data_IF_567856672759
#
_entry.id   IF_567856672759
#
_cell.length_a   1.000
_cell.length_b   1.000
_cell.length_c   1.000
_cell.angle_alpha   90.00
_cell.angle_beta   90.00
_cell.angle_gamma   90.00
#
_symmetry.space_group_name_H-M   'P 1'
#
loop_
_entity.id
_entity.type
_entity.pdbx_description
1 polymer ?
#
# COMPACT_ATOMS: atom_id res chain seq x y z
N UNK A 1 36.86 27.89 -16.30
CA UNK A 1 36.69 27.62 -15.42
C UNK A 1 35.83 27.87 -14.59
N UNK A 2 35.59 28.86 -14.25
CA UNK A 2 34.43 29.25 -13.22
C UNK A 2 33.19 29.22 -14.01
N UNK A 3 32.79 29.44 -15.04
CA UNK A 3 31.70 29.24 -15.76
C UNK A 3 31.09 27.73 -15.93
N UNK A 4 31.88 26.66 -15.99
CA UNK A 4 31.87 25.16 -16.27
C UNK A 4 31.41 25.37 -14.31
N UNK A 5 32.15 25.56 -13.61
CA UNK A 5 31.55 24.59 -12.23
C UNK A 5 30.13 25.18 -11.75
N UNK A 6 30.02 26.52 -11.97
CA UNK A 6 28.60 26.64 -12.17
C UNK A 6 27.52 26.33 -12.53
N UNK A 7 27.81 25.62 -13.82
CA UNK A 7 26.54 25.05 -14.53
C UNK A 7 27.20 23.12 -13.90
N UNK A 8 27.72 22.70 -13.78
CA UNK A 8 28.01 21.65 -13.26
C UNK A 8 27.58 21.28 -11.57
N UNK A 9 27.74 22.09 -10.77
CA UNK A 9 26.97 22.89 -9.71
C UNK A 9 25.70 21.92 -9.58
N UNK A 10 24.88 22.19 -9.99
CA UNK A 10 23.37 21.80 -10.48
C UNK A 10 23.56 20.18 -9.83
N UNK A 11 23.93 19.80 -10.84
CA UNK A 11 24.03 18.39 -11.54
C UNK A 11 25.21 17.58 -10.40
N UNK A 12 25.82 18.15 -9.50
CA UNK A 12 26.08 17.69 -8.04
C UNK A 12 26.00 17.55 -7.15
N UNK A 13 26.42 15.98 -6.68
CA UNK A 13 25.26 15.41 -5.20
C UNK A 13 26.30 15.58 -4.16
N UNK A 14 27.72 15.89 -4.55
CA UNK A 14 28.17 16.46 -3.22
C UNK A 14 29.38 17.53 -3.71
N UNK A 15 30.06 18.20 -2.44
CA UNK A 15 31.37 18.62 -2.25
C UNK A 15 32.33 18.23 -3.32
N UNK A 16 32.84 17.04 -3.07
CA UNK A 16 33.72 16.05 -3.08
C UNK A 16 33.63 15.32 -4.88
N UNK A 17 32.11 15.53 -5.02
CA UNK A 17 32.14 14.94 -6.81
C UNK A 17 32.08 16.57 -7.68
N UNK A 18 31.90 17.48 -6.89
CA UNK A 18 32.01 18.63 -8.24
C UNK A 18 33.46 19.14 -8.10
N UNK A 19 34.39 18.81 -7.07
CA UNK A 19 35.63 18.58 -6.79
C UNK A 19 36.36 17.61 -7.69
N UNK A 20 35.99 16.44 -8.10
CA UNK A 20 36.53 15.18 -8.64
C UNK A 20 36.47 15.77 -10.11
N UNK A 21 35.03 15.97 -10.58
CA UNK A 21 34.54 16.62 -11.56
C UNK A 21 35.93 17.85 -12.18
N UNK A 22 35.88 18.87 -10.75
CA UNK A 22 36.74 19.91 -11.58
C UNK A 22 38.20 19.72 -11.91
N UNK A 23 38.62 18.92 -11.27
CA UNK A 23 40.18 18.07 -11.66
C UNK A 23 40.10 17.73 -12.52
N UNK A 24 39.03 16.93 -13.09
CA UNK A 24 39.02 15.94 -14.53
C UNK A 24 38.81 16.96 -15.32
N UNK A 25 38.07 18.48 -15.16
CA UNK A 25 37.97 19.32 -16.45
C UNK A 25 39.16 19.95 -16.56
N UNK A 26 39.72 20.33 -15.30
CA UNK A 26 41.20 21.20 -15.74
C UNK A 26 41.86 20.23 -16.36
N UNK A 27 42.36 19.14 -15.65
CA UNK A 27 43.30 18.04 -16.58
C UNK A 27 42.84 17.99 -18.13
N UNK A 28 41.93 18.25 -18.68
CA UNK A 28 41.15 17.67 -20.08
C UNK A 28 41.31 18.91 -20.94
N UNK A 29 41.29 20.30 -19.82
CA UNK A 29 41.64 21.78 -20.60
C UNK A 29 43.13 22.18 -20.62
N UNK A 30 44.04 21.27 -19.94
CA UNK A 30 45.32 21.75 -19.68
C UNK A 30 45.34 23.19 -18.84
N UNK A 31 44.38 23.34 -18.44
CA UNK A 31 44.56 24.30 -17.17
C UNK A 31 45.56 24.26 -15.96
N UNK A 32 46.06 25.07 -15.17
CA UNK A 32 46.91 24.31 -14.32
C UNK A 32 46.09 24.70 -12.77
N UNK A 33 46.27 23.45 -12.12
CA UNK A 33 45.03 23.03 -10.63
C UNK A 33 45.38 24.18 -9.83
N UNK A 34 44.15 24.42 -9.64
CA UNK A 34 44.39 25.95 -8.03
C UNK A 34 45.17 24.93 -7.29
N UNK A 35 44.79 25.59 -5.81
CA UNK A 35 45.72 24.52 -4.50
C UNK A 35 44.02 24.10 -4.01
N UNK A 36 44.27 22.69 -2.87
CA UNK A 36 43.20 22.52 -2.64
C UNK A 36 42.08 23.41 -1.43
N UNK A 37 42.87 23.88 -1.27
CA UNK A 37 41.52 24.93 -0.49
C UNK A 37 40.89 25.95 -1.17
N UNK A 38 41.41 26.28 -2.43
CA UNK A 38 40.80 27.34 -3.44
C UNK A 38 39.58 26.43 -4.01
N UNK A 39 40.09 24.72 -4.34
CA UNK A 39 39.49 24.35 -5.23
C UNK A 39 37.72 23.95 -4.51
N UNK A 40 38.31 23.81 -2.64
CA UNK A 40 37.31 23.24 -2.01
C UNK A 40 35.90 24.77 -2.06
N UNK A 41 36.70 25.48 -2.14
CA UNK A 41 36.27 26.83 -1.75
C UNK A 41 35.24 27.28 -2.93
N UNK A 42 35.81 27.22 -4.05
CA UNK A 42 34.91 27.06 -5.46
C UNK A 42 34.01 26.49 -5.46
N UNK A 43 34.03 25.11 -5.06
CA UNK A 43 33.15 24.12 -5.28
C UNK A 43 31.51 24.84 -4.58
N UNK A 44 32.24 24.64 -2.90
CA UNK A 44 31.39 25.03 -1.99
C UNK A 44 30.54 26.21 -2.39
N UNK A 45 31.00 27.16 -2.55
CA UNK A 45 30.68 28.24 -3.32
C UNK A 45 29.28 27.78 -4.33
N UNK A 46 29.81 27.59 -5.60
CA UNK A 46 28.59 27.14 -6.90
C UNK A 46 27.69 26.27 -6.24
N UNK A 47 28.36 25.51 -5.34
CA UNK A 47 27.00 24.55 -4.57
C UNK A 47 26.11 25.30 -4.04
N UNK A 48 26.56 26.26 -3.34
CA UNK A 48 25.51 27.20 -2.23
C UNK A 48 24.19 27.86 -3.54
N UNK A 49 25.32 28.30 -4.50
CA UNK A 49 24.53 29.40 -5.36
C UNK A 49 24.19 28.73 -6.55
N UNK A 50 24.21 27.28 -6.84
CA UNK A 50 23.23 26.67 -7.78
C UNK A 50 21.81 25.98 -6.54
N UNK A 51 22.23 25.91 -5.08
CA UNK A 51 21.05 25.49 -4.26
C UNK A 51 19.61 26.64 -4.66
N UNK A 52 20.44 28.09 -4.02
CA UNK A 52 19.80 29.04 -4.43
C UNK A 52 18.81 28.68 -5.85
N UNK A 53 19.79 29.06 -6.99
CA UNK A 53 19.16 29.18 -8.29
C UNK A 53 17.73 27.60 -8.14
N UNK A 54 18.05 26.40 -7.73
CA UNK A 54 16.68 25.77 -7.55
C UNK A 54 15.74 26.66 -6.69
N UNK A 55 16.15 27.30 -5.29
CA UNK A 55 15.14 27.38 -4.62
C UNK A 55 14.11 28.47 -5.39
N UNK A 56 15.11 29.44 -6.20
CA UNK A 56 14.53 30.84 -7.26
C UNK A 56 13.33 29.85 -8.42
N UNK A 57 14.06 29.14 -8.79
CA UNK A 57 13.45 28.37 -10.02
C UNK A 57 12.12 28.11 -9.50
N UNK A 58 11.85 27.35 -8.36
CA UNK A 58 10.79 26.57 -7.84
C UNK A 58 9.61 27.96 -7.52
N UNK A 59 10.37 28.80 -6.41
CA UNK A 59 9.79 29.91 -6.17
C UNK A 59 9.46 30.44 -7.02
N UNK A 60 9.58 31.23 -7.89
CA UNK A 60 9.50 31.35 -9.49
C UNK A 60 7.67 31.20 -10.46
N UNK A 61 7.26 29.59 -9.94
CA UNK A 61 6.51 29.11 -10.50
C UNK A 61 5.23 29.12 -9.54
N UNK A 62 5.42 29.45 -8.27
CA UNK A 62 4.56 29.61 -7.07
C UNK A 62 3.70 30.85 -7.18
N UNK A 63 2.54 30.69 -7.56
CA UNK A 63 1.47 31.26 -8.12
C UNK A 63 1.21 31.99 -6.53
N UNK A 64 0.55 33.58 -6.21
CA UNK A 64 0.67 34.37 -5.36
C UNK A 64 -0.95 33.42 -4.14
N UNK A 65 -1.91 33.04 -4.57
CA UNK A 65 -2.47 32.43 -3.87
C UNK A 65 -1.88 31.06 -3.49
N UNK A 66 -0.96 30.19 -4.07
CA UNK A 66 -0.28 29.11 -3.39
C UNK A 66 0.92 29.51 -2.88
N UNK A 67 1.41 30.57 -2.65
CA UNK A 67 2.01 31.13 -1.79
C UNK A 67 1.47 31.37 -0.21
N UNK A 68 0.48 32.03 -0.55
CA UNK A 68 -0.62 32.56 0.87
C UNK A 68 -0.81 31.22 1.69
N UNK A 69 -1.14 29.93 0.78
CA UNK A 69 -1.91 28.86 1.70
C UNK A 69 -0.77 28.19 1.75
N UNK A 70 0.37 27.81 1.09
CA UNK A 70 1.68 27.52 1.57
C UNK A 70 2.30 28.20 3.31
N UNK A 71 2.22 29.48 3.03
CA UNK A 71 2.43 30.30 4.57
C UNK A 71 1.74 29.43 5.89
N UNK A 72 0.48 29.47 5.15
CA UNK A 72 -0.53 29.26 6.02
C UNK A 72 -0.42 27.69 7.27
N UNK A 73 0.42 26.42 6.38
CA UNK A 73 1.31 25.38 6.69
C UNK A 73 1.57 25.67 8.25
N UNK A 74 2.44 26.86 8.39
CA UNK A 74 3.61 27.74 8.97
C UNK A 74 2.41 28.04 10.30
N UNK A 75 0.97 28.44 10.11
CA UNK A 75 0.55 29.67 11.22
C UNK A 75 -0.70 28.45 11.51
N UNK A 76 -1.52 27.99 10.79
CA UNK A 76 -2.53 26.95 11.02
C UNK A 76 -2.12 26.14 12.17
N UNK A 77 -2.74 26.18 13.33
CA UNK A 77 -2.90 24.28 14.20
C UNK A 77 -3.82 23.60 14.03
N UNK A 78 -3.69 22.18 13.83
CA UNK A 78 -4.69 21.34 14.15
C UNK A 78 -5.07 21.25 15.70
N UNK A 79 -5.87 21.22 16.06
CA UNK A 79 -6.31 21.25 17.66
C UNK A 79 -5.45 22.14 18.64
N UNK A 80 -5.21 23.15 18.08
CA UNK A 80 -4.94 24.39 18.88
C UNK A 80 -3.35 24.23 19.16
N UNK A 81 -2.61 22.43 18.82
CA UNK A 81 -0.94 22.18 19.53
C UNK A 81 0.09 21.91 18.40
N UNK A 82 -0.08 21.21 16.91
CA UNK A 82 0.84 21.46 15.90
C UNK A 82 0.42 22.15 14.77
N UNK A 83 1.36 22.80 13.85
CA UNK A 83 1.26 23.02 12.77
C UNK A 83 0.91 21.97 11.89
N UNK A 84 -0.12 22.82 10.69
CA UNK A 84 -0.43 22.03 10.14
C UNK A 84 1.08 21.39 9.07
N UNK A 85 1.83 21.97 8.90
CA UNK A 85 3.15 21.39 8.38
C UNK A 85 3.42 20.12 9.48
N UNK A 86 3.38 20.72 10.57
CA UNK A 86 4.42 19.25 11.47
C UNK A 86 3.35 18.39 11.32
N UNK A 87 1.84 18.33 11.16
CA UNK A 87 0.95 17.45 11.37
C UNK A 87 0.76 16.45 10.20
N UNK A 88 1.36 17.30 9.11
CA UNK A 88 1.07 16.79 7.47
C UNK A 88 2.48 16.10 7.25
N UNK A 89 4.15 16.13 8.31
CA UNK A 89 5.12 15.54 8.34
C UNK A 89 5.04 14.20 9.03
N UNK A 90 4.46 14.56 9.77
CA UNK A 90 3.46 13.09 10.93
C UNK A 90 2.60 11.77 10.55
N UNK A 91 2.92 10.72 9.82
CA UNK A 91 2.58 9.75 9.43
C UNK A 91 3.07 8.23 9.27
N UNK A 92 2.53 7.71 9.25
CA UNK A 92 2.55 5.78 9.55
C UNK A 92 1.39 5.46 9.29
N UNK A 93 2.19 4.00 9.14
CA UNK A 93 1.30 3.12 8.46
C UNK A 93 0.01 2.45 9.33
N UNK A 94 -1.18 2.80 8.95
CA UNK A 94 -2.38 2.49 9.82
C UNK A 94 -2.44 1.35 10.19
N UNK A 95 -3.68 0.99 10.89
CA UNK A 95 -3.98 -0.45 10.78
C UNK A 95 -5.60 -0.61 11.16
N UNK A 96 -6.14 0.33 11.24
CA UNK A 96 -7.30 0.20 11.51
C UNK A 96 -7.85 1.31 10.35
N UNK A 97 -9.77 1.24 10.05
CA UNK A 97 -10.45 1.94 9.70
C UNK A 97 -10.47 3.88 10.17
N UNK A 98 -10.05 3.67 11.13
CA UNK A 98 -9.60 5.21 11.76
C UNK A 98 -8.96 5.49 11.76
N UNK A 99 -7.35 4.84 11.67
CA UNK A 99 -5.70 5.56 11.19
C UNK A 99 -6.14 5.70 10.06
N UNK A 100 -6.79 4.72 8.77
CA UNK A 100 -6.87 4.89 7.12
C UNK A 100 -7.33 6.50 6.98
N UNK A 101 -8.82 6.47 7.71
CA UNK A 101 -9.46 7.89 8.21
C UNK A 101 -8.36 9.02 8.22
N UNK A 102 -7.69 9.19 8.97
CA UNK A 102 -6.99 9.83 9.17
C UNK A 102 -5.86 10.26 8.42
N UNK A 103 -4.92 9.05 7.37
CA UNK A 103 -4.44 9.54 6.43
C UNK A 103 -4.68 10.07 5.64
N UNK A 104 -6.08 10.11 5.06
CA UNK A 104 -6.94 10.27 4.06
C UNK A 104 -7.12 11.69 4.52
N UNK A 105 -7.58 12.04 5.72
CA UNK A 105 -7.45 13.92 6.18
C UNK A 105 -6.65 14.62 5.83
N UNK A 106 -5.57 13.75 5.90
CA UNK A 106 -4.22 14.73 5.76
C UNK A 106 -4.25 14.81 3.99
N UNK A 107 -4.07 13.64 2.65
CA UNK A 107 -4.17 13.40 1.88
C UNK A 107 -5.42 14.30 1.18
N UNK A 108 -6.38 14.45 1.58
CA UNK A 108 -7.78 15.15 0.95
C UNK A 108 -7.42 17.16 1.30
N UNK A 109 -6.60 17.21 2.73
CA UNK A 109 -5.78 18.52 2.77
C UNK A 109 -4.84 19.01 1.76
N UNK A 110 -3.97 18.14 1.65
CA UNK A 110 -2.57 18.42 0.68
C UNK A 110 -3.38 18.48 -0.74
N UNK A 111 -4.38 17.83 -1.35
CA UNK A 111 -5.03 17.78 -2.49
C UNK A 111 -5.58 19.12 -3.06
N UNK A 112 -5.95 19.85 -1.87
CA UNK A 112 -6.50 21.05 -2.25
C UNK A 112 -5.29 22.60 -2.60
N UNK A 113 -3.78 21.70 -2.51
CA UNK A 113 -3.26 22.74 -3.08
C UNK A 113 -2.77 22.23 -4.48
N UNK A 114 -2.92 23.66 -5.14
CA UNK A 114 -2.56 23.69 -6.94
C UNK A 114 -1.34 23.90 -7.01
N UNK A 115 -0.94 22.79 -6.99
CA UNK A 115 0.65 22.67 -7.53
C UNK A 115 0.84 23.25 -8.76
N UNK A 116 1.59 23.51 -9.47
CA UNK A 116 1.66 23.47 -11.17
C UNK A 116 1.94 21.89 -11.23
N UNK A 117 1.67 21.77 -12.56
CA UNK A 117 2.70 20.58 -13.11
C UNK A 117 3.86 20.09 -13.39
N UNK A 118 4.32 21.44 -13.83
CA UNK A 118 5.68 21.85 -14.36
C UNK A 118 6.59 22.55 -12.96
N UNK A 119 6.12 22.14 -11.85
CA UNK A 119 6.81 22.98 -10.79
C UNK A 119 8.12 22.31 -10.44
N UNK A 120 8.15 21.13 -10.58
CA UNK A 120 9.73 20.69 -11.07
C UNK A 120 10.58 20.25 -12.18
N UNK A 121 9.66 20.68 -13.08
CA UNK A 121 10.67 21.25 -14.52
C UNK A 121 12.01 21.48 -14.50
N UNK A 122 13.39 20.85 -14.78
CA UNK A 122 14.98 20.79 -15.13
C UNK A 122 15.22 20.85 -13.15
N UNK A 123 14.28 20.32 -12.40
CA UNK A 123 14.97 20.50 -11.03
C UNK A 123 15.37 18.68 -11.12
N UNK A 124 16.96 18.72 -10.61
CA UNK A 124 17.66 17.24 -10.70
C UNK A 124 16.68 16.30 -8.90
N UNK A 125 16.42 15.53 -9.56
CA UNK A 125 15.94 14.37 -8.53
C UNK A 125 16.43 14.56 -6.94
N UNK A 126 17.94 14.59 -6.98
CA UNK A 126 18.39 14.92 -5.94
C UNK A 126 18.21 15.88 -5.05
N UNK A 127 17.84 17.12 -5.87
CA UNK A 127 17.81 18.47 -5.11
C UNK A 127 16.04 18.24 -4.62
N UNK A 128 15.40 17.89 -5.45
CA UNK A 128 14.01 17.56 -4.83
C UNK A 128 14.14 17.01 -3.24
N UNK A 129 14.74 15.96 -3.47
CA UNK A 129 14.85 15.03 -2.14
C UNK A 129 15.97 15.62 -1.11
N UNK A 130 16.50 16.52 -1.10
CA UNK A 130 17.17 17.40 -0.39
C UNK A 130 16.44 18.52 0.34
N UNK A 131 15.67 19.27 -0.71
CA UNK A 131 14.38 19.83 -0.10
C UNK A 131 13.45 19.45 0.95
N UNK A 132 13.18 18.22 0.56
CA UNK A 132 12.25 17.52 1.38
C UNK A 132 12.60 16.90 2.37
N UNK A 133 14.24 16.71 2.30
CA UNK A 133 14.50 16.42 3.60
C UNK A 133 14.97 17.65 4.81
N UNK A 134 15.12 18.72 3.79
CA UNK A 134 15.08 19.96 4.53
C UNK A 134 14.02 20.30 5.49
N UNK A 135 12.77 20.05 4.86
CA UNK A 135 11.98 20.47 5.48
C UNK A 135 11.48 18.99 6.56
N UNK A 136 11.67 18.10 6.37
CA UNK A 136 11.52 16.71 7.16
C UNK A 136 12.10 17.37 8.59
N UNK A 137 13.51 18.05 8.78
CA UNK A 137 14.04 18.68 9.66
C UNK A 137 13.51 19.61 10.62
N UNK A 138 13.00 20.75 9.97
CA UNK A 138 12.75 21.83 10.08
C UNK A 138 11.54 21.86 11.50
N UNK A 139 11.23 23.09 11.98
CA UNK A 139 9.98 23.43 12.51
C UNK A 139 9.60 24.54 12.08
N UNK A 140 8.20 25.01 12.40
CA UNK A 140 7.39 25.92 11.81
C UNK A 140 8.07 27.31 12.31
N UNK A 141 8.60 27.85 13.34
CA UNK A 141 9.42 28.65 13.40
C UNK A 141 10.93 28.62 12.83
N UNK A 142 11.39 27.63 12.72
CA UNK A 142 12.78 27.34 11.92
C UNK A 142 12.59 27.46 10.19
N UNK A 143 11.26 26.92 10.03
CA UNK A 143 11.00 27.36 8.55
C UNK A 143 10.58 28.89 8.53
N UNK A 144 9.80 29.98 9.57
CA UNK A 144 9.38 30.99 9.15
C UNK A 144 10.93 32.02 8.75
N UNK A 145 11.84 31.87 9.66
CA UNK A 145 12.98 32.52 9.67
C UNK A 145 14.10 32.40 8.33
N UNK A 146 13.06 31.62 7.40
CA UNK A 146 14.54 31.43 6.16
C UNK A 146 13.80 32.62 5.37
N UNK A 147 14.71 32.58 3.93
CA UNK A 147 14.21 33.14 2.80
C UNK A 147 13.15 32.86 2.24
N UNK A 148 11.91 33.80 1.91
CA UNK A 148 10.87 33.68 1.32
C UNK A 148 11.06 32.62 0.30
N UNK A 149 12.07 32.82 -1.17
CA UNK A 149 12.13 31.83 -2.03
C UNK A 149 12.22 30.22 -1.45
N UNK A 150 13.53 30.54 -0.59
CA UNK A 150 13.81 28.93 -0.20
C UNK A 150 12.78 28.19 0.92
N UNK A 151 12.06 29.31 1.55
CA UNK A 151 10.68 28.49 2.34
C UNK A 151 9.88 28.06 1.22
N UNK A 152 9.18 28.98 0.44
CA UNK A 152 8.33 28.62 -0.38
C UNK A 152 8.94 27.29 -1.08
N UNK A 153 10.37 27.18 -1.48
CA UNK A 153 10.41 25.96 -2.59
C UNK A 153 10.50 24.59 -1.76
N UNK A 154 10.83 24.88 -0.30
CA UNK A 154 10.43 23.42 0.64
C UNK A 154 9.24 23.46 0.70
N UNK A 155 8.52 24.72 1.14
CA UNK A 155 6.78 23.88 1.52
C UNK A 155 6.55 23.36 0.46
N UNK A 156 6.54 24.11 -1.11
CA UNK A 156 5.73 23.25 -2.55
C UNK A 156 6.66 22.12 -2.47
N UNK A 157 7.37 21.71 -2.40
CA UNK A 157 8.83 20.23 -2.65
C UNK A 157 7.80 19.59 -1.76
N UNK A 158 8.09 20.03 -0.30
CA UNK A 158 6.83 19.02 0.43
C UNK A 158 5.67 18.55 0.39
N UNK A 159 5.16 19.52 0.34
CA UNK A 159 3.62 19.21 0.01
C UNK A 159 3.31 18.31 -1.24
N UNK A 160 4.27 18.65 -2.50
CA UNK A 160 4.26 17.64 -3.65
C UNK A 160 4.56 15.91 -3.28
N UNK A 161 5.64 15.90 -2.39
CA UNK A 161 6.62 14.62 -2.02
C UNK A 161 5.19 14.22 -0.78
N UNK A 162 4.95 14.66 -0.10
CA UNK A 162 3.88 14.50 1.04
C UNK A 162 2.99 13.83 0.75
N UNK A 163 2.27 14.35 -0.55
CA UNK A 163 0.98 13.58 -1.29
C UNK A 163 1.14 12.37 -1.75
N UNK A 164 2.34 12.45 -2.36
CA UNK A 164 2.45 10.83 -2.89
C UNK A 164 2.83 10.08 -1.95
N UNK A 165 3.67 10.09 -1.03
CA UNK A 165 4.12 9.56 0.20
C UNK A 165 3.37 9.01 1.30
N UNK A 166 1.90 9.88 1.44
CA UNK A 166 0.74 9.65 2.12
C UNK A 166 0.02 8.50 1.10
N UNK A 167 -0.19 8.93 -0.04
CA UNK A 167 -1.02 7.98 -0.90
C UNK A 167 -0.53 6.52 -0.92
N UNK A 168 0.90 5.99 -1.01
CA UNK A 168 1.69 4.94 -0.49
C UNK A 168 0.84 4.57 1.03
N UNK A 169 1.02 5.38 2.42
CA UNK A 169 0.69 4.84 3.08
C UNK A 169 -0.59 4.21 3.15
N UNK A 170 -1.74 4.89 2.29
CA UNK A 170 -2.83 4.74 2.37
C UNK A 170 -2.85 3.10 1.76
N UNK A 171 -2.57 2.81 0.75
CA UNK A 171 -2.15 1.53 0.51
C UNK A 171 -1.62 0.51 1.19
N UNK A 172 -0.24 1.02 1.37
CA UNK A 172 0.23 0.14 3.06
C UNK A 172 -1.06 -0.26 4.46
N UNK A 173 -2.13 0.77 4.75
CA UNK A 173 -2.79 0.67 5.60
C UNK A 173 -3.56 -0.59 4.90
N UNK A 174 -4.37 -0.12 4.12
CA UNK A 174 -5.25 -1.25 3.15
C UNK A 174 -4.84 -2.24 3.44
N UNK A 175 -3.59 -2.44 3.00
CA UNK A 175 -2.85 -4.01 2.80
C UNK A 175 -3.08 -4.39 4.35
N UNK A 176 -2.13 -3.94 5.71
CA UNK A 176 -2.50 -4.35 6.71
C UNK A 176 -3.92 -4.64 7.23
N UNK A 177 -4.63 -3.98 6.67
CA UNK A 177 -6.18 -4.56 7.30
C UNK A 177 -6.29 -5.34 6.86
N UNK A 178 -6.85 -5.83 5.42
CA UNK A 178 -7.17 -7.08 4.57
C UNK A 178 -6.03 -7.79 5.26
N UNK A 179 -4.96 -8.37 5.26
CA UNK A 179 -3.82 -9.39 6.22
C UNK A 179 -4.15 -9.39 7.33
N UNK A 180 -4.51 -8.25 8.24
CA UNK A 180 -5.07 -9.25 9.69
C UNK A 180 -6.70 -9.70 9.65
N UNK A 181 -7.06 -8.75 8.79
CA UNK A 181 -8.47 -10.02 8.80
C UNK A 181 -8.32 -10.87 8.40
N UNK A 182 -7.76 -11.58 7.19
CA UNK A 182 -7.48 -12.79 6.58
C UNK A 182 -6.84 -13.79 7.86
N UNK A 183 -5.60 -13.47 8.39
CA UNK A 183 -5.14 -13.77 9.39
C UNK A 183 -5.78 -14.14 10.53
N UNK A 184 -6.74 -13.40 11.12
CA UNK A 184 -7.88 -13.49 11.92
C UNK A 184 -8.78 -14.83 12.00
N UNK A 185 -9.29 -14.64 10.56
CA UNK A 185 -10.03 -15.60 9.32
C UNK A 185 -9.30 -16.99 9.67
N UNK A 186 -8.11 -17.09 9.61
CA UNK A 186 -7.32 -18.36 9.34
C UNK A 186 -7.25 -18.93 10.72
N UNK A 187 -6.81 -18.29 11.73
CA UNK A 187 -6.22 -18.42 13.32
C UNK A 187 -7.72 -18.96 13.98
N UNK A 188 -8.97 -18.55 13.23
CA UNK A 188 -10.62 -18.82 13.92
C UNK A 188 -11.16 -20.40 13.56
N UNK A 189 -10.65 -20.39 12.25
CA UNK A 189 -10.85 -21.75 11.20
C UNK A 189 -9.53 -22.82 12.10
N UNK A 190 -8.56 -21.87 12.19
CA UNK A 190 -7.49 -23.45 12.49
C UNK A 190 -7.59 -23.52 14.70
N UNK A 191 -8.17 -22.76 14.99
CA UNK A 191 -8.28 -23.14 16.71
C UNK A 191 -9.86 -24.13 16.10
N UNK A 192 -10.54 -23.72 15.94
CA UNK A 192 -11.89 -24.77 15.62
C UNK A 192 -11.66 -26.08 15.42
N UNK A 193 -10.78 -26.05 14.29
CA UNK A 193 -10.02 -27.36 14.13
C UNK A 193 -9.56 -28.43 15.23
N UNK A 194 -8.45 -27.60 15.67
CA UNK A 194 -7.70 -27.84 17.29
C UNK A 194 -8.82 -28.55 17.89
N UNK A 195 -9.77 -27.75 18.29
CA UNK A 195 -10.77 -28.20 19.30
C UNK A 195 -11.76 -29.52 19.12
N UNK A 196 -11.75 -29.95 17.71
CA UNK A 196 -12.42 -30.81 17.39
C UNK A 196 -11.81 -32.03 17.36
N UNK A 197 -9.83 -31.93 17.58
CA UNK A 197 -8.78 -33.12 17.20
C UNK A 197 -9.46 -34.38 18.05
N UNK A 198 -9.69 -34.29 19.00
CA UNK A 198 -10.36 -35.23 19.74
C UNK A 198 -11.22 -35.79 19.35
N UNK A 199 -12.28 -35.14 19.17
CA UNK A 199 -13.93 -35.63 17.70
C UNK A 199 -13.62 -36.25 16.68
N UNK A 200 -11.88 -36.06 15.89
CA UNK A 200 -11.62 -36.49 14.46
C UNK A 200 -11.17 -38.20 15.15
N UNK A 201 -10.13 -37.72 15.72
CA UNK A 201 -9.84 -39.10 16.42
C UNK A 201 -10.46 -40.57 16.72
N UNK A 202 -11.57 -39.71 17.78
CA UNK A 202 -12.35 -41.24 18.63
C UNK A 202 -12.93 -41.47 17.20
N UNK A 203 -13.42 -40.57 16.72
CA UNK A 203 -14.46 -41.02 15.09
C UNK A 203 -13.61 -42.31 14.10
N UNK A 204 -12.57 -41.19 13.90
CA UNK A 204 -11.86 -42.47 12.81
C UNK A 204 -11.78 -43.84 13.58
N UNK A 205 -11.03 -43.61 14.84
CA UNK A 205 -11.04 -45.24 15.95
C UNK A 205 -12.54 -45.66 15.84
N UNK A 206 -13.44 -45.27 15.68
CA UNK A 206 -15.06 -45.89 16.19
C UNK A 206 -15.00 -46.87 14.80
N UNK A 207 -14.84 -45.45 13.48
CA UNK A 207 -15.00 -46.57 12.19
C UNK A 207 -13.70 -47.43 11.86
N UNK A 208 -12.45 -47.04 12.67
CA UNK A 208 -11.67 -48.36 12.05
C UNK A 208 -12.32 -49.72 13.26
N UNK A 209 -12.66 -49.35 14.27
CA UNK A 209 -13.17 -50.65 15.04
C UNK A 209 -14.47 -51.34 14.61
N UNK A 210 -15.13 -51.14 13.66
CA UNK A 210 -16.43 -51.25 12.91
C UNK A 210 -15.80 -51.57 11.77
N UNK A 211 -15.17 -51.22 11.21
CA UNK A 211 -14.09 -51.83 9.60
C UNK A 211 -13.53 -53.24 9.56
N UNK A 212 -12.65 -53.21 10.91
CA UNK A 212 -12.36 -54.18 11.58
C UNK A 212 -13.06 -55.63 11.90
N UNK A 213 -14.28 -54.83 12.53
CA UNK A 213 -15.20 -56.24 12.78
C UNK A 213 -15.95 -56.79 11.25
N UNK A 214 -15.93 -55.98 10.65
CA UNK A 214 -16.48 -56.45 9.34
C UNK A 214 -15.77 -57.40 8.26
N UNK A 215 -14.48 -56.59 8.89
CA UNK A 215 -13.20 -57.51 7.73
C UNK A 215 -12.77 -58.93 8.61
N UNK A 216 -12.88 -58.96 9.47
CA UNK A 216 -12.94 -60.45 10.27
C UNK A 216 -14.37 -60.98 10.23
N UNK A 217 -14.80 -60.70 10.26
CA UNK A 217 -16.24 -61.35 9.97
C UNK A 217 -16.09 -61.78 8.13
N UNK A 218 -15.77 -61.40 7.38
CA UNK A 218 -15.66 -61.45 5.94
C UNK A 218 -14.46 -62.47 5.77
N UNK A 219 -13.31 -62.49 6.46
CA UNK A 219 -12.29 -63.40 6.49
C UNK A 219 -13.08 -64.58 7.07
N UNK A 220 -13.48 -64.98 8.28
CA UNK A 220 -14.07 -65.88 8.83
C UNK A 220 -15.23 -66.62 8.24
N UNK A 221 -16.14 -65.79 7.38
CA UNK A 221 -17.29 -66.60 6.06
C UNK A 221 -17.98 -66.13 6.85
N UNK A 222 -18.26 -65.51 7.96
CA UNK A 222 -19.18 -65.29 8.84
C UNK A 222 -20.32 -64.27 8.42
N UNK A 223 -21.34 -64.19 8.34
CA UNK A 223 -22.86 -63.44 7.77
C UNK A 223 -22.92 -62.10 8.21
N UNK A 224 -22.30 -61.08 7.42
CA UNK A 224 -22.28 -59.47 8.08
C UNK A 224 -23.44 -58.59 8.05
N UNK A 225 -24.69 -59.05 7.71
CA UNK A 225 -25.54 -58.74 8.43
C UNK A 225 -26.07 -58.00 10.03
N UNK A 226 -25.43 -58.82 10.43
CA UNK A 226 -25.84 -58.43 12.05
C UNK A 226 -24.51 -57.75 12.59
N UNK A 227 -23.60 -57.54 12.23
CA UNK A 227 -21.85 -57.28 12.77
C UNK A 227 -22.16 -55.55 13.30
N UNK A 228 -23.16 -54.96 12.99
CA UNK A 228 -23.54 -53.76 12.92
C UNK A 228 -24.26 -53.69 14.22
N UNK A 229 -25.46 -54.74 14.07
CA UNK A 229 -26.82 -55.01 14.90
C UNK A 229 -26.03 -55.69 16.08
N UNK A 230 -25.43 -56.29 16.37
CA UNK A 230 -24.65 -57.04 17.21
C UNK A 230 -23.20 -56.54 18.45
N UNK A 231 -23.24 -55.65 17.38
CA UNK A 231 -22.01 -54.37 18.14
C UNK A 231 -22.41 -53.03 18.57
N UNK A 232 -21.74 -52.07 17.78
CA UNK A 232 -22.52 -50.65 18.51
C UNK A 232 -23.77 -50.12 18.77
N UNK A 233 -24.44 -51.01 17.59
CA UNK A 233 -25.56 -50.82 17.20
C UNK A 233 -26.70 -50.16 16.18
N UNK A 234 -27.43 -50.18 15.33
CA UNK A 234 -27.62 -48.71 14.10
C UNK A 234 -27.48 -47.31 14.93
N UNK A 235 -28.44 -46.94 15.67
CA UNK A 235 -28.26 -45.82 16.30
C UNK A 235 -27.18 -45.20 16.17
N UNK A 236 -26.04 -45.83 17.28
CA UNK A 236 -24.94 -45.55 17.42
C UNK A 236 -24.06 -44.97 16.09
N UNK A 237 -24.08 -45.68 15.25
CA UNK A 237 -23.45 -45.63 13.81
C UNK A 237 -24.46 -44.78 13.15
N UNK A 238 -25.51 -44.55 13.08
CA UNK A 238 -26.08 -43.26 12.27
C UNK A 238 -25.16 -41.80 13.50
N UNK A 239 -25.72 -41.78 14.68
CA UNK A 239 -24.98 -40.41 15.25
C UNK A 239 -23.02 -40.64 14.88
N UNK A 240 -22.53 -41.71 14.69
CA UNK A 240 -21.37 -41.58 14.41
C UNK A 240 -20.93 -41.35 12.89
N UNK A 241 -22.04 -41.49 11.87
CA UNK A 241 -21.88 -41.22 10.46
C UNK A 241 -22.30 -39.58 10.34
N UNK A 242 -23.06 -39.03 11.42
CA UNK A 242 -23.73 -37.44 11.40
C UNK A 242 -22.39 -36.91 11.52
N UNK A 243 -21.73 -37.19 12.97
CA UNK A 243 -20.76 -36.96 13.54
C UNK A 243 -19.60 -36.44 13.01
N UNK A 244 -19.24 -37.78 11.75
CA UNK A 244 -18.09 -37.66 10.51
C UNK A 244 -18.73 -36.48 9.61
N UNK A 245 -19.52 -37.05 9.28
CA UNK A 245 -19.93 -35.23 8.41
C UNK A 245 -19.67 -34.34 8.83
N UNK A 246 -20.33 -34.04 10.15
CA UNK A 246 -20.31 -32.31 10.87
C UNK A 246 -18.57 -32.26 10.91
N UNK A 247 -17.75 -33.08 11.28
CA UNK A 247 -16.20 -32.91 11.78
C UNK A 247 -15.71 -32.69 10.36
N UNK A 248 -16.21 -33.62 9.33
CA UNK A 248 -15.51 -33.00 7.76
C UNK A 248 -15.61 -32.14 7.43
N UNK A 249 -16.93 -31.01 7.96
CA UNK A 249 -17.51 -29.64 7.11
C UNK A 249 -16.52 -28.66 8.28
N UNK A 250 -16.05 -29.04 9.68
CA UNK A 250 -15.51 -28.14 10.06
C UNK A 250 -13.80 -28.15 9.95
N UNK A 251 -13.23 -29.58 8.91
CA UNK A 251 -12.15 -29.49 8.74
C UNK A 251 -11.87 -29.00 6.98
N UNK A 252 -12.87 -28.80 6.56
CA UNK A 252 -13.06 -28.38 4.92
C UNK A 252 -13.51 -27.02 5.15
N UNK A 253 -13.47 -25.99 6.44
CA UNK A 253 -13.70 -25.02 6.68
C UNK A 253 -12.31 -23.70 6.21
N UNK A 254 -13.33 -23.16 4.98
CA UNK A 254 -12.59 -22.19 4.72
C UNK A 254 -12.24 -20.85 5.16
N UNK A 255 -11.01 -20.29 5.19
CA UNK A 255 -10.86 -18.76 5.98
C UNK A 255 -11.94 -17.94 5.18
N UNK A 256 -11.66 -18.06 3.59
CA UNK A 256 -12.94 -16.99 3.31
C UNK A 256 -14.14 -16.69 3.46
N UNK A 257 -15.05 -18.06 4.26
CA UNK A 257 -15.99 -17.85 4.99
C UNK A 257 -16.42 -16.96 5.64
N UNK A 258 -15.12 -16.52 6.54
CA UNK A 258 -15.21 -15.50 7.64
C UNK A 258 -14.81 -14.39 7.06
N UNK A 259 -14.23 -13.72 6.20
CA UNK A 259 -13.89 -12.09 5.81
C UNK A 259 -15.03 -11.49 5.86
N UNK A 260 -16.21 -12.00 5.68
CA UNK A 260 -17.34 -11.27 6.14
C UNK A 260 -18.02 -10.02 7.38
N UNK A 261 -17.09 -10.68 8.66
CA UNK A 261 -16.63 -10.15 9.89
C UNK A 261 -16.21 -8.57 9.74
N UNK A 262 -15.56 -8.84 8.41
CA UNK A 262 -14.69 -7.67 8.01
C UNK A 262 -15.20 -6.51 7.52
N UNK A 263 -16.71 -6.67 6.51
CA UNK A 263 -17.29 -5.77 6.10
C UNK A 263 -17.36 -4.83 6.47
N UNK A 264 -17.88 -4.41 8.00
CA UNK A 264 -18.31 -3.08 8.30
C UNK A 264 -17.47 -2.06 8.83
N UNK A 265 -15.68 -2.85 8.73
CA UNK A 265 -14.72 -2.25 8.82
C UNK A 265 -14.02 -1.62 7.63
N UNK A 266 -14.26 -2.14 6.50
CA UNK A 266 -14.02 -1.94 5.45
C UNK A 266 -14.70 -0.61 4.61
N UNK A 267 -16.38 -0.64 4.84
CA UNK A 267 -17.49 0.08 4.68
C UNK A 267 -16.73 1.73 5.26
N UNK A 268 -16.03 1.79 6.52
CA UNK A 268 -15.91 3.01 7.33
C UNK A 268 -14.35 3.79 6.71
N UNK A 269 -14.03 3.10 5.22
CA UNK A 269 -12.77 3.68 5.00
C UNK A 269 -12.86 3.40 3.38
N UNK A 270 -12.92 2.49 3.05
CA UNK A 270 -12.78 1.73 1.25
C UNK A 270 -13.65 2.81 0.71
N UNK A 271 -15.04 3.16 0.56
CA UNK A 271 -15.76 4.04 -0.60
C UNK A 271 -14.68 5.46 -0.40
N UNK A 272 -14.28 6.15 0.67
CA UNK A 272 -13.54 7.22 0.66
C UNK A 272 -11.96 7.13 -0.07
N UNK A 273 -11.18 5.72 0.26
CA UNK A 273 -9.96 5.67 -0.38
C UNK A 273 -9.85 5.61 -1.95
N UNK A 274 -11.37 4.83 -2.57
CA UNK A 274 -11.02 4.40 -4.26
C UNK A 274 -11.68 5.74 -4.46
N UNK A 275 -12.03 6.60 -3.89
CA UNK A 275 -11.94 8.01 -4.77
C UNK A 275 -10.91 8.70 -4.57
N UNK A 276 -10.33 8.75 -3.47
CA UNK A 276 -8.85 9.81 -3.35
C UNK A 276 -7.92 9.91 -4.16
N UNK A 277 -7.57 8.20 -4.23
CA UNK A 277 -6.50 7.07 -5.18
C UNK A 277 -6.73 7.35 -6.88
N UNK A 278 -5.70 7.76 -7.38
CA UNK A 278 -6.26 8.09 -8.86
C UNK A 278 -5.13 6.71 -8.90
N UNK A 279 -5.92 5.89 -9.17
CA UNK A 279 -5.71 4.23 -9.76
C UNK A 279 -5.99 4.17 -11.04
N UNK A 280 -4.38 3.56 -11.89
CA UNK A 280 -4.24 3.04 -13.07
C UNK A 280 -4.07 1.86 -13.20
N UNK A 281 -4.04 0.77 -13.68
CA UNK A 281 -4.18 -0.73 -14.12
C UNK A 281 -3.98 -1.31 -15.17
N UNK A 282 -2.84 -1.86 -15.49
CA UNK A 282 -2.54 -2.50 -16.69
C UNK A 282 -3.78 -3.57 -17.09
N UNK A 283 -3.74 -3.92 -18.46
CA UNK A 283 -4.59 -4.34 -19.50
C UNK A 283 -5.27 -5.64 -18.65
N UNK A 284 -4.72 -6.33 -18.16
CA UNK A 284 -4.91 -7.75 -16.91
C UNK A 284 -6.05 -7.01 -15.67
N UNK A 285 -5.63 -5.70 -14.95
CA UNK A 285 -6.19 -5.64 -13.71
C UNK A 285 -7.35 -4.46 -14.45
N UNK A 286 -7.71 -4.36 -15.99
CA UNK A 286 -8.88 -3.52 -16.31
C UNK A 286 -10.14 -3.89 -15.64
N UNK A 287 -10.79 -5.35 -15.84
CA UNK A 287 -12.09 -5.83 -14.94
C UNK A 287 -11.96 -5.44 -13.70
N UNK A 288 -10.95 -5.23 -12.74
CA UNK A 288 -10.71 -4.86 -11.07
C UNK A 288 -10.93 -3.34 -11.06
N UNK A 289 -10.71 -2.35 -12.24
CA UNK A 289 -10.83 -0.81 -12.03
C UNK A 289 -12.35 -0.90 -12.68
N UNK A 290 -13.01 -1.75 -13.15
CA UNK A 290 -14.32 -1.89 -13.53
C UNK A 290 -15.18 -2.18 -12.34
N UNK A 291 -14.91 -2.92 -11.28
CA UNK A 291 -15.22 -2.83 -10.04
C UNK A 291 -14.88 -2.32 -8.74
N UNK A 292 -13.61 -1.87 -9.42
CA UNK A 292 -13.41 -0.39 -7.94
C UNK A 292 -14.33 0.82 -8.56
N UNK A 293 -14.76 1.01 -9.61
CA UNK A 293 -15.89 2.10 -10.32
C UNK A 293 -17.00 1.93 -9.88
N UNK A 294 -17.68 0.18 -9.27
CA UNK A 294 -19.06 -0.25 -9.03
C UNK A 294 -18.97 0.30 -8.04
N UNK A 295 -17.66 0.01 -6.57
CA UNK A 295 -17.83 0.25 -5.45
C UNK A 295 -17.91 1.64 -5.12
N UNK A 296 -17.55 2.74 -5.88
CA UNK A 296 -17.31 3.89 -6.00
C UNK A 296 -18.87 4.75 -5.92
N UNK A 297 -19.44 4.20 -7.28
CA UNK A 297 -20.66 4.96 -7.91
C UNK A 297 -22.04 4.15 -7.24
N UNK A 298 -21.65 2.80 -6.39
CA UNK A 298 -22.67 2.16 -5.96
C UNK A 298 -22.93 0.80 -7.02
N UNK A 299 -23.26 -0.70 -6.26
CA UNK A 299 -23.72 -1.31 -7.41
C UNK A 299 -25.04 -1.21 -7.50
N UNK A 300 -25.80 -0.83 -9.28
CA UNK A 300 -27.02 -0.94 -10.19
C UNK A 300 -27.24 -2.10 -10.63
N UNK A 301 -26.48 -3.24 -10.85
CA UNK A 301 -26.75 -4.24 -11.42
C UNK A 301 -25.58 -5.48 -10.48
N UNK A 302 -25.95 -6.49 -10.98
CA UNK A 302 -25.32 -7.84 -10.70
C UNK A 302 -23.55 -7.38 -11.01
N UNK A 303 -23.36 -7.84 -10.13
CA UNK A 303 -21.41 -7.04 -10.05
C UNK A 303 -21.04 -8.81 -11.15
N UNK A 304 -19.95 -8.20 -11.95
CA UNK A 304 -19.17 -8.93 -12.30
C UNK A 304 -18.05 -9.44 -11.61
N UNK A 305 -17.76 -10.91 -12.05
CA UNK A 305 -16.62 -11.44 -11.25
C UNK A 305 -15.72 -11.81 -12.27
N UNK A 306 -15.48 -10.88 -13.22
CA UNK A 306 -13.96 -11.12 -14.33
C UNK A 306 -12.33 -10.87 -13.70
N UNK A 307 -12.61 -10.35 -12.90
CA UNK A 307 -11.27 -9.76 -12.27
C UNK A 307 -10.62 -10.43 -11.50
N UNK A 308 -11.65 -11.99 -11.14
CA UNK A 308 -11.39 -12.70 -10.12
C UNK A 308 -10.05 -13.91 -11.56
N UNK A 309 -9.01 -14.88 -11.03
CA UNK A 309 -8.84 -15.94 -11.61
C UNK A 309 -9.36 -17.17 -11.97
N UNK A 310 -9.36 -18.03 -13.09
CA UNK A 310 -10.68 -18.95 -13.19
C UNK A 310 -10.48 -20.07 -12.19
N UNK A 311 -9.29 -20.07 -11.54
CA UNK A 311 -9.06 -21.14 -10.00
C UNK A 311 -9.21 -20.64 -8.80
N UNK A 312 -9.45 -19.11 -8.70
CA UNK A 312 -10.05 -18.45 -7.73
C UNK A 312 -10.99 -19.68 -6.70
N UNK A 313 -10.64 -19.36 -5.48
CA UNK A 313 -11.56 -19.96 -4.29
C UNK A 313 -13.10 -19.08 -4.38
N UNK A 314 -12.37 -17.65 -4.56
CA UNK A 314 -13.71 -16.96 -3.89
C UNK A 314 -15.47 -17.40 -4.93
N UNK A 315 -14.70 -17.81 -5.81
CA UNK A 315 -15.86 -18.29 -7.25
C UNK A 315 -16.77 -19.41 -6.27
N UNK A 316 -16.30 -19.75 -5.85
CA UNK A 316 -17.53 -20.92 -4.69
C UNK A 316 -18.48 -20.31 -3.78
N UNK A 317 -17.79 -19.21 -3.19
CA UNK A 317 -18.52 -18.31 -2.25
C UNK A 317 -19.19 -17.32 -2.69
N UNK A 318 -18.89 -16.66 -3.64
CA UNK A 318 -19.87 -15.57 -4.59
C UNK A 318 -20.74 -16.27 -4.90
N UNK A 319 -20.88 -17.66 -5.43
CA UNK A 319 -21.70 -18.32 -5.97
C UNK A 319 -23.17 -18.76 -4.86
N UNK A 320 -22.84 -18.96 -3.50
CA UNK A 320 -23.45 -19.48 -2.38
C UNK A 320 -23.88 -18.25 -1.99
N UNK A 321 -23.78 -17.02 -2.07
CA UNK A 321 -24.32 -15.62 -1.30
C UNK A 321 -25.61 -15.62 -2.25
N UNK A 322 -26.65 -14.91 -1.14
CA UNK A 322 -28.26 -15.03 -1.76
C UNK A 322 -27.96 -14.05 -2.64
N UNK A 323 -28.95 -13.83 -3.81
CA UNK A 323 -29.14 -13.04 -4.88
C UNK A 323 -29.72 -11.14 -3.92
N UNK A 324 -28.86 -10.14 -4.22
CA UNK A 324 -29.05 -8.95 -3.72
C UNK A 324 -28.12 -8.51 -2.74
N UNK A 325 -27.12 -9.81 -2.32
CA UNK A 325 -26.04 -9.67 -1.17
C UNK A 325 -24.82 -9.72 -1.86
N UNK A 326 -24.50 -7.99 -1.83
CA UNK A 326 -23.25 -7.64 -2.59
C UNK A 326 -22.08 -7.62 -1.46
N UNK A 327 -21.99 -8.30 -0.55
CA UNK A 327 -21.27 -7.80 0.81
C UNK A 327 -19.46 -8.78 0.78
N UNK A 328 -19.71 -9.92 0.16
CA UNK A 328 -18.53 -10.84 -0.13
C UNK A 328 -18.13 -10.38 -1.37
N UNK A 329 -18.55 -10.04 -2.07
CA UNK A 329 -18.58 -9.43 -3.71
C UNK A 329 -17.84 -7.44 -3.18
N UNK A 330 -17.94 -7.04 -2.44
CA UNK A 330 -17.88 -5.77 -2.33
C UNK A 330 -16.15 -6.48 -1.51
N UNK A 331 -15.98 -7.16 -0.41
CA UNK A 331 -14.52 -7.48 0.28
C UNK A 331 -13.70 -8.35 -1.02
N UNK A 332 -14.46 -8.83 -1.59
CA UNK A 332 -13.12 -9.62 -2.69
C UNK A 332 -12.69 -8.64 -3.35
N UNK A 333 -13.18 -8.02 -4.22
CA UNK A 333 -12.59 -6.61 -4.68
C UNK A 333 -11.68 -6.29 -3.83
N UNK A 334 -12.09 -5.62 -2.68
CA UNK A 334 -10.89 -4.87 -1.55
C UNK A 334 -9.49 -6.07 -1.39
N UNK A 335 -9.65 -7.57 -1.61
CA UNK A 335 -8.49 -8.42 -1.60
C UNK A 335 -7.79 -8.53 -2.66
N UNK A 336 -8.42 -8.29 -4.07
CA UNK A 336 -8.00 -7.96 -5.18
C UNK A 336 -7.01 -6.66 -5.39
N UNK A 337 -7.59 -5.48 -4.97
CA UNK A 337 -6.71 -4.39 -5.15
C UNK A 337 -5.78 -4.54 -4.31
N UNK A 338 -5.65 -4.83 -3.19
CA UNK A 338 -4.53 -5.61 -2.41
C UNK A 338 -3.37 -6.35 -3.18
N UNK A 339 -4.00 -7.27 -3.57
CA UNK A 339 -2.63 -8.35 -4.60
C UNK A 339 -2.74 -7.85 -5.72
N UNK A 340 -3.03 -6.64 -6.37
CA UNK A 340 -2.77 -5.69 -7.77
C UNK A 340 -1.86 -4.57 -7.26
N UNK A 341 -1.87 -3.95 -6.55
CA UNK A 341 -0.88 -3.29 -5.70
C UNK A 341 0.07 -3.79 -5.56
N UNK A 342 0.51 -5.39 -5.09
CA UNK A 342 1.63 -5.95 -4.62
C UNK A 342 2.08 -6.58 -5.87
N UNK A 343 1.54 -6.90 -7.11
CA UNK A 343 1.77 -7.73 -7.66
C UNK A 343 2.58 -6.18 -9.57
N UNK A 344 1.67 -5.03 -8.90
CA UNK A 344 2.54 -4.04 -10.13
C UNK A 344 0.94 -3.59 -10.98
N UNK A 345 -0.03 -4.83 -10.92
CA UNK A 345 -0.79 -4.49 -12.00
C UNK A 345 -1.88 -3.22 -11.83
N UNK A 346 -1.81 -2.68 -11.02
CA UNK A 346 -2.44 -1.33 -9.79
C UNK A 346 -1.74 -0.81 -10.02
N UNK A 347 -1.34 1.16 -10.28
CA UNK A 347 -0.55 1.40 -10.16
C UNK A 347 -1.03 2.96 -8.99
N UNK A 348 -0.43 3.97 -8.45
CA UNK A 348 -1.32 5.81 -8.34
C UNK A 348 -0.32 5.82 -9.44
N UNK A 349 -0.50 6.72 -9.89
CA UNK A 349 -0.19 8.11 -10.91
C UNK A 349 0.99 9.02 -9.54
N UNK A 350 1.80 9.41 -9.70
CA UNK A 350 3.26 10.02 -9.20
C UNK A 350 3.66 9.26 -7.64
N UNK A 351 3.06 8.06 -7.43
CA UNK A 351 3.60 7.35 -6.67
C UNK A 351 4.81 6.89 -6.48
N UNK A 352 5.60 6.90 -5.43
CA UNK A 352 7.29 6.37 -5.36
C UNK A 352 7.03 4.81 -5.34
N UNK A 353 6.74 4.36 -4.05
CA UNK A 353 6.52 2.47 -4.08
C UNK A 353 5.68 2.07 -5.06
N UNK A 354 4.09 2.73 -5.56
CA UNK A 354 3.32 1.89 -5.80
C UNK A 354 3.09 2.68 -7.37
N UNK A 355 4.10 3.34 -7.63
CA UNK A 355 3.96 3.90 -9.36
C UNK A 355 4.26 2.81 -10.08
N UNK A 356 4.05 3.28 -11.85
CA UNK A 356 4.59 2.90 -12.44
C UNK A 356 5.44 2.05 -12.37
N UNK A 357 5.90 0.79 -12.43
CA UNK A 357 7.01 -0.17 -12.72
C UNK A 357 7.50 0.52 -14.07
N UNK A 358 7.11 0.51 -15.26
CA UNK A 358 7.77 0.80 -16.48
C UNK A 358 8.55 2.12 -16.72
N UNK A 359 8.68 3.16 -15.92
CA UNK A 359 8.67 4.33 -15.57
C UNK A 359 9.86 4.09 -14.78
N UNK A 360 10.15 3.14 -13.49
CA UNK A 360 10.97 2.83 -12.83
C UNK A 360 12.03 1.95 -13.45
N UNK A 361 11.80 1.67 -14.88
CA UNK A 361 13.01 0.75 -15.49
C UNK A 361 13.47 1.89 -16.66
N UNK A 362 14.76 1.84 -16.64
CA UNK A 362 15.81 2.69 -17.36
C UNK A 362 15.56 2.53 -18.93
N UNK A 363 15.30 3.41 -19.71
CA UNK A 363 15.33 3.23 -20.67
C UNK A 363 16.70 2.44 -21.30
N UNK A 364 16.79 1.40 -22.10
CA UNK A 364 18.14 0.41 -22.61
C UNK A 364 19.27 1.90 -23.41
N UNK A 365 20.08 2.65 -23.24
CA UNK A 365 21.19 3.17 -23.34
C UNK A 365 20.93 2.58 -24.69
N UNK A 366 21.13 3.20 -25.85
CA UNK A 366 21.20 3.51 -27.01
C UNK A 366 22.42 3.92 -27.62
#
# INVERSE_FOLDING_TARGET
MREWIAREAEAATSNEDLARRFVAECRRTRTILPGSSTIERLCADALVEAERRIEDLIAHRITPTLSENLAHLLEDTVDGRVTRFVWLRQFEVGANSAAANRLMDRLEYLQRFDLPADLLDGVPAHRVTRLRRQGERYYADGMRDLPEDRRLAILAVCTLEWRSSLADVIVETHDRIVGRLYRASERLCNTRIADEKAAVRDTLKSFAEIGGALLGAQDDGTALDGIIATGPGWERFRTLVATASALTNVLAADPLSRVLDGYHRFRLYAPRMLRLLDMQAAPIATPLLAAVAMLRNGIKVDPPVDFLRPNSKWHRHLRAEPSGDHRLWEIAVLFHIRDAFRSGDIWLAGSRRYGDLKQLLVPPQR
#
